data_IF_582362156008
#
_entry.id   IF_582362156008
#
_cell.length_a   1.000
_cell.length_b   1.000
_cell.length_c   1.000
_cell.angle_alpha   90.00
_cell.angle_beta   90.00
_cell.angle_gamma   90.00
#
_symmetry.space_group_name_H-M   'P 1'
#
loop_
_entity.id
_entity.type
_entity.pdbx_description
1 polymer ?
#
# COMPACT_ATOMS: atom_id res chain seq x y z
N UNK A 1 3.50 -19.70 -4.35
CA UNK A 1 5.17 -19.53 -3.83
C UNK A 1 6.27 -19.04 -3.94
N UNK A 2 6.38 -19.27 -5.45
CA UNK A 2 7.16 -18.19 -6.68
C UNK A 2 7.31 -17.04 -7.09
N UNK A 3 5.96 -16.71 -7.15
CA UNK A 3 5.33 -15.28 -7.33
C UNK A 3 6.19 -14.06 -6.42
N UNK A 4 6.37 -14.13 -5.21
CA UNK A 4 6.98 -12.85 -4.28
C UNK A 4 8.41 -12.98 -4.40
N UNK A 5 8.81 -14.27 -4.00
CA UNK A 5 10.61 -14.15 -4.65
C UNK A 5 11.11 -13.85 -6.02
N UNK A 6 10.25 -13.59 -6.89
CA UNK A 6 10.48 -12.86 -8.30
C UNK A 6 10.35 -11.75 -7.79
N UNK A 7 8.99 -11.22 -7.24
CA UNK A 7 9.30 -9.80 -7.39
C UNK A 7 9.99 -8.72 -5.90
N UNK A 8 10.43 -9.62 -4.98
CA UNK A 8 11.60 -9.30 -4.84
C UNK A 8 12.95 -8.85 -5.85
N UNK A 9 13.31 -9.61 -6.45
CA UNK A 9 14.40 -9.95 -7.19
C UNK A 9 14.58 -9.04 -8.42
N UNK A 10 13.93 -8.49 -8.56
CA UNK A 10 13.53 -7.97 -10.29
C UNK A 10 13.19 -6.08 -9.59
N UNK A 11 12.80 -5.75 -8.69
CA UNK A 11 13.03 -4.30 -8.29
C UNK A 11 14.46 -3.56 -8.09
N UNK A 12 15.69 -4.71 -7.54
CA UNK A 12 16.70 -3.99 -7.65
C UNK A 12 17.51 -3.42 -8.71
N UNK A 13 17.21 -3.06 -9.99
CA UNK A 13 18.21 -1.90 -10.76
C UNK A 13 17.58 -0.56 -10.36
N UNK A 14 18.72 0.25 -10.11
CA UNK A 14 18.50 1.63 -10.17
C UNK A 14 18.35 2.39 -11.50
N UNK A 15 17.08 2.63 -11.50
CA UNK A 15 16.18 3.66 -12.60
C UNK A 15 16.68 5.22 -12.60
N UNK A 16 17.32 5.94 -13.22
CA UNK A 16 17.26 7.33 -12.53
C UNK A 16 15.71 7.78 -13.43
N UNK A 17 15.14 8.20 -12.66
CA UNK A 17 14.02 8.61 -12.87
C UNK A 17 14.19 9.92 -12.71
N UNK A 18 14.16 10.79 -13.79
CA UNK A 18 14.47 12.80 -14.17
C UNK A 18 12.51 12.86 -13.59
N UNK A 19 12.14 13.18 -12.17
CA UNK A 19 10.64 13.51 -11.98
C UNK A 19 10.91 14.66 -12.11
N UNK A 20 10.47 15.68 -13.10
CA UNK A 20 10.03 17.28 -13.03
C UNK A 20 8.65 17.50 -11.58
N UNK A 21 9.53 17.36 -10.62
CA UNK A 21 8.43 17.80 -9.38
C UNK A 21 8.35 19.06 -9.37
N UNK A 22 7.21 19.93 -9.73
CA UNK A 22 7.37 21.15 -9.37
C UNK A 22 5.45 21.97 -9.41
N UNK A 23 4.81 21.03 -8.64
CA UNK A 23 3.04 21.71 -8.71
C UNK A 23 2.68 21.00 -7.91
N UNK A 24 2.74 19.74 -7.72
CA UNK A 24 1.90 18.73 -6.42
C UNK A 24 2.24 18.98 -4.75
N UNK A 25 3.07 19.64 -4.66
CA UNK A 25 3.55 20.00 -3.31
C UNK A 25 2.46 21.02 -2.19
N UNK A 26 1.79 21.31 -2.91
CA UNK A 26 0.74 22.62 -2.25
C UNK A 26 -0.72 22.10 -1.58
N UNK A 27 -1.43 21.07 -2.18
CA UNK A 27 -2.60 20.89 -1.56
C UNK A 27 -2.51 19.49 -0.28
N UNK A 28 -1.58 19.18 0.31
CA UNK A 28 -1.36 18.09 1.28
C UNK A 28 -1.14 18.92 2.78
N UNK A 29 -2.38 20.02 3.68
CA UNK A 29 -2.15 20.31 4.93
C UNK A 29 -3.45 20.71 5.09
N UNK A 30 -4.46 18.93 5.56
CA UNK A 30 -5.40 19.27 6.53
C UNK A 30 -5.81 17.79 7.27
N UNK A 31 -5.66 17.55 8.25
CA UNK A 31 -5.86 16.36 8.87
C UNK A 31 -7.11 15.85 8.36
N UNK A 32 -7.81 15.60 7.33
CA UNK A 32 -8.56 14.44 7.23
C UNK A 32 -7.61 13.37 6.27
N UNK A 33 -7.81 12.26 6.43
CA UNK A 33 -7.16 11.33 5.54
C UNK A 33 -8.65 11.24 4.57
N UNK A 34 -8.52 12.34 3.60
CA UNK A 34 -9.52 12.32 2.49
C UNK A 34 -8.90 11.51 1.51
N UNK A 35 -9.74 10.24 0.87
CA UNK A 35 -9.95 10.36 -0.63
C UNK A 35 -9.65 11.13 -1.44
N UNK A 36 -9.47 10.87 -2.70
CA UNK A 36 -8.70 10.90 -3.37
C UNK A 36 -9.10 9.90 -4.55
N UNK A 37 -9.75 10.82 -6.03
CA UNK A 37 -9.98 9.73 -7.29
C UNK A 37 -8.72 10.22 -8.14
N UNK A 38 -7.33 9.62 -8.25
CA UNK A 38 -6.61 10.38 -9.13
C UNK A 38 -6.76 10.11 -10.47
N UNK A 39 -6.40 11.28 -11.22
CA UNK A 39 -6.05 11.07 -12.69
C UNK A 39 -4.84 10.22 -13.31
N UNK A 40 -4.35 10.14 -12.59
CA UNK A 40 -2.75 9.61 -13.08
C UNK A 40 -3.07 8.21 -13.21
N UNK A 41 -2.39 8.00 -14.53
CA UNK A 41 -2.54 6.38 -14.84
C UNK A 41 -0.93 5.82 -14.98
N UNK A 42 -1.04 4.77 -15.61
CA UNK A 42 0.08 4.38 -16.26
C UNK A 42 1.38 4.74 -17.50
N UNK A 43 0.41 5.59 -18.31
CA UNK A 43 1.00 6.22 -19.49
C UNK A 43 1.59 7.51 -18.54
N UNK A 44 1.18 7.79 -17.61
CA UNK A 44 1.70 9.24 -17.01
C UNK A 44 3.10 8.56 -16.15
N UNK A 45 3.44 7.32 -15.81
CA UNK A 45 4.66 7.04 -15.45
C UNK A 45 5.97 6.47 -16.15
N UNK A 46 6.83 7.06 -16.62
CA UNK A 46 7.61 6.42 -17.18
C UNK A 46 9.02 5.54 -16.88
N UNK A 47 8.76 4.88 -18.06
CA UNK A 47 9.28 3.40 -17.81
C UNK A 47 9.16 2.35 -17.02
N UNK A 48 9.87 1.51 -15.86
CA UNK A 48 8.78 0.49 -15.32
C UNK A 48 8.25 -0.42 -15.78
N UNK A 49 8.43 -0.92 -17.24
CA UNK A 49 7.35 -1.45 -17.77
C UNK A 49 7.42 -3.12 -17.29
N UNK A 50 8.33 -3.56 -17.07
CA UNK A 50 8.34 -4.78 -16.13
C UNK A 50 7.57 -4.59 -14.56
N UNK A 51 7.54 -3.64 -14.00
CA UNK A 51 6.38 -3.43 -12.72
C UNK A 51 5.46 -3.37 -13.37
N UNK A 52 5.07 -2.13 -14.26
CA UNK A 52 3.77 -2.52 -14.67
C UNK A 52 2.96 -3.45 -15.04
N UNK A 53 3.91 -4.72 -15.94
CA UNK A 53 3.18 -5.55 -16.37
C UNK A 53 2.61 -6.51 -15.30
N UNK A 54 3.30 -6.45 -13.96
CA UNK A 54 2.93 -7.62 -12.45
C UNK A 54 1.75 -6.56 -11.85
N UNK A 55 1.76 -5.38 -11.88
CA UNK A 55 0.18 -4.32 -11.55
C UNK A 55 -0.95 -4.58 -12.40
N UNK A 56 -0.36 -4.53 -13.69
CA UNK A 56 -1.57 -4.79 -14.82
C UNK A 56 -2.43 -6.71 -14.27
N UNK A 57 -2.25 -7.63 -13.57
CA UNK A 57 -2.84 -8.06 -12.95
C UNK A 57 -3.65 -7.78 -11.97
N UNK A 58 -3.40 -7.16 -10.62
CA UNK A 58 -4.01 -6.22 -10.16
C UNK A 58 -5.47 -5.29 -10.37
N UNK A 59 -5.01 -4.63 -11.45
CA UNK A 59 -5.56 -3.84 -12.29
C UNK A 59 -6.60 -4.60 -12.70
N UNK A 60 -6.75 -5.68 -13.54
CA UNK A 60 -7.26 -6.43 -13.96
C UNK A 60 -8.36 -7.03 -13.22
N UNK A 61 -7.52 -7.45 -11.76
CA UNK A 61 -8.31 -8.19 -10.54
C UNK A 61 -9.45 -7.00 -10.11
N UNK A 62 -9.27 -5.73 -10.00
CA UNK A 62 -9.99 -4.98 -9.34
C UNK A 62 -11.17 -4.60 -10.30
N UNK A 63 -10.97 -4.58 -11.21
CA UNK A 63 -12.05 -4.29 -12.87
C UNK A 63 -12.70 -5.29 -12.88
N UNK A 64 -12.70 -6.32 -12.80
CA UNK A 64 -13.49 -7.65 -12.85
C UNK A 64 -13.35 -8.76 -11.88
N UNK A 65 -13.45 -8.18 -10.62
CA UNK A 65 -13.31 -9.51 -9.32
C UNK A 65 -14.04 -10.60 -9.59
N UNK A 66 -15.29 -10.54 -10.71
CA UNK A 66 -16.49 -11.53 -10.43
C UNK A 66 -15.40 -12.96 -11.92
N UNK A 67 -14.83 -12.63 -12.25
CA UNK A 67 -14.00 -13.56 -13.22
C UNK A 67 -13.01 -14.60 -12.34
N UNK A 68 -12.38 -13.64 -11.27
CA UNK A 68 -11.35 -14.11 -10.36
C UNK A 68 -11.86 -14.89 -9.34
N UNK A 69 -13.60 -14.74 -9.00
CA UNK A 69 -14.07 -15.22 -7.78
C UNK A 69 -14.47 -16.81 -8.62
N UNK A 70 -15.20 -16.50 -9.71
CA UNK A 70 -15.32 -18.25 -10.39
C UNK A 70 -14.39 -18.91 -10.67
N UNK A 71 -13.16 -18.37 -10.97
CA UNK A 71 -11.64 -19.41 -11.29
C UNK A 71 -11.26 -19.80 -9.87
N UNK A 72 -12.00 -19.84 -8.69
CA UNK A 72 -11.28 -19.79 -7.18
C UNK A 72 -10.32 -19.40 -7.05
N UNK A 73 -9.91 -18.25 -8.10
CA UNK A 73 -7.82 -17.39 -7.80
C UNK A 73 -8.02 -16.95 -6.29
N UNK A 74 -7.05 -16.91 -6.01
CA UNK A 74 -6.51 -16.33 -4.99
C UNK A 74 -6.46 -15.14 -4.79
N UNK A 75 -6.75 -14.12 -4.21
CA UNK A 75 -7.00 -12.59 -4.63
C UNK A 75 -6.06 -12.11 -3.52
N UNK A 76 -4.44 -11.40 -4.22
CA UNK A 76 -3.54 -10.90 -3.98
C UNK A 76 -4.04 -9.58 -2.61
N UNK A 77 -4.11 -9.77 -1.06
CA UNK A 77 -4.72 -8.71 -0.32
C UNK A 77 -3.76 -6.98 -0.52
N UNK A 78 -2.54 -7.38 -0.83
CA UNK A 78 -1.90 -6.31 -0.40
C UNK A 78 -0.31 -6.41 -1.22
N UNK A 79 0.01 -5.63 -1.47
CA UNK A 79 1.33 -5.30 -2.38
C UNK A 79 2.15 -4.48 -2.06
N UNK A 80 3.47 -4.82 -1.61
CA UNK A 80 4.59 -4.25 -1.17
C UNK A 80 5.87 -3.54 -2.34
N UNK A 81 5.73 -2.19 -2.27
CA UNK A 81 6.49 -1.73 -2.94
C UNK A 81 8.38 -1.30 -2.28
N UNK A 82 9.23 -1.99 -2.77
CA UNK A 82 10.53 -1.72 -1.97
C UNK A 82 11.19 -1.33 -2.99
N UNK A 83 12.33 -0.26 -2.34
CA UNK A 83 13.15 0.41 -3.59
C UNK A 83 13.76 1.85 -2.78
N UNK A 84 15.11 2.61 -3.44
CA UNK A 84 15.60 3.50 -2.84
C UNK A 84 14.35 4.51 -2.67
N UNK A 85 14.43 5.98 -2.20
CA UNK A 85 13.64 6.90 -2.01
C UNK A 85 14.30 7.35 -3.07
N UNK A 86 12.47 8.57 -3.99
CA UNK A 86 12.64 8.78 -5.23
C UNK A 86 12.47 8.58 -6.15
N UNK A 87 11.97 6.79 -6.36
CA UNK A 87 11.95 5.85 -7.30
C UNK A 87 10.40 5.93 -7.79
N UNK A 88 9.41 6.78 -7.11
CA UNK A 88 8.45 6.68 -7.96
C UNK A 88 7.04 6.17 -7.22
N UNK A 89 7.51 5.27 -6.09
CA UNK A 89 5.90 4.41 -5.01
C UNK A 89 4.99 4.98 -5.80
N UNK A 90 4.53 6.42 -4.90
CA UNK A 90 3.62 6.88 -4.58
C UNK A 90 3.04 6.72 -5.47
N UNK A 91 3.60 7.67 -6.89
CA UNK A 91 3.02 7.72 -8.23
C UNK A 91 2.26 6.28 -8.86
N UNK A 92 3.35 5.42 -8.77
CA UNK A 92 3.06 4.00 -9.19
C UNK A 92 2.04 3.89 -8.36
N UNK A 93 1.64 3.78 -7.26
CA UNK A 93 0.43 4.03 -6.45
C UNK A 93 -0.52 4.49 -7.21
N UNK A 94 -0.71 5.67 -7.11
CA UNK A 94 -1.48 6.56 -7.78
C UNK A 94 -2.18 6.51 -8.77
N UNK A 95 -1.21 5.68 -9.92
CA UNK A 95 -1.77 5.36 -11.26
C UNK A 95 -2.24 4.08 -11.25
N UNK A 96 -1.55 2.85 -10.27
CA UNK A 96 -3.09 1.65 -10.14
C UNK A 96 -4.22 2.53 -9.67
N UNK A 97 -4.27 3.29 -8.77
CA UNK A 97 -6.01 3.80 -8.74
C UNK A 97 -6.77 4.54 -9.63
N UNK A 98 -5.61 5.23 -10.42
CA UNK A 98 -6.38 5.98 -11.50
C UNK A 98 -6.97 4.72 -12.86
N UNK A 99 -5.94 3.63 -12.79
CA UNK A 99 -6.15 2.70 -14.12
C UNK A 99 -7.76 2.23 -13.48
N UNK A 100 -7.61 1.89 -12.22
CA UNK A 100 -9.10 1.41 -11.58
C UNK A 100 -10.21 2.21 -11.13
N UNK A 101 -10.31 3.39 -11.50
CA UNK A 101 -10.96 4.20 -11.15
C UNK A 101 -11.21 4.44 -9.64
N UNK A 102 -10.27 3.84 -8.52
CA UNK A 102 -10.56 3.99 -7.35
C UNK A 102 -10.08 4.86 -6.75
N UNK A 103 -11.11 4.90 -5.22
CA UNK A 103 -10.84 6.11 -4.08
C UNK A 103 -9.47 5.41 -3.85
N UNK A 104 -8.62 6.34 -3.47
CA UNK A 104 -7.12 5.99 -3.52
C UNK A 104 -6.85 6.82 -2.09
N UNK A 105 -6.41 6.25 -0.63
CA UNK A 105 -6.11 6.70 0.60
C UNK A 105 -4.82 6.81 0.89
N UNK A 106 -3.97 7.84 1.09
CA UNK A 106 -2.43 8.14 1.03
C UNK A 106 -2.33 8.55 2.30
N UNK A 107 -1.58 7.84 2.94
CA UNK A 107 -1.30 7.59 4.69
C UNK A 107 0.10 7.38 4.63
N UNK A 108 0.82 7.98 5.70
CA UNK A 108 2.39 7.56 6.13
C UNK A 108 2.03 6.68 7.12
N UNK A 109 3.16 5.63 7.19
CA UNK A 109 3.69 5.04 8.90
C UNK A 109 3.60 5.76 10.02
N UNK A 110 4.21 6.91 9.71
CA UNK A 110 4.18 7.71 10.97
C UNK A 110 2.77 8.32 11.34
N UNK A 111 2.17 8.64 10.59
CA UNK A 111 1.04 8.85 10.93
C UNK A 111 0.05 7.93 12.38
N UNK A 112 0.49 6.91 11.93
CA UNK A 112 -0.01 5.73 13.34
C UNK A 112 0.80 5.88 14.56
N UNK A 113 2.22 6.97 14.26
CA UNK A 113 2.49 6.28 15.55
C UNK A 113 2.44 7.02 16.86
N UNK A 114 2.22 6.63 17.83
CA UNK A 114 1.05 8.10 19.01
C UNK A 114 1.76 7.53 20.13
N UNK A 115 1.77 8.80 21.20
CA UNK A 115 2.15 8.39 22.05
C UNK A 115 1.84 7.83 23.38
N UNK A 116 0.31 7.47 23.18
CA UNK A 116 -0.60 7.21 23.82
C UNK A 116 -1.01 5.61 23.20
N UNK A 117 -1.55 4.10 24.23
CA UNK A 117 -1.60 3.12 23.65
C UNK A 117 -3.11 3.14 22.99
N UNK A 118 -3.04 2.32 21.80
CA UNK A 118 -4.45 2.10 21.18
C UNK A 118 -4.48 3.34 20.11
N UNK A 119 -4.25 4.42 19.92
CA UNK A 119 -5.12 5.77 19.22
C UNK A 119 -4.49 5.07 17.96
N UNK A 120 -3.09 4.73 17.48
CA UNK A 120 -2.59 3.85 16.18
C UNK A 120 -3.43 3.33 15.97
N UNK A 121 -4.01 2.10 16.56
CA UNK A 121 -4.53 0.92 16.34
C UNK A 121 -6.02 1.47 15.88
N UNK A 122 -6.40 2.34 16.65
CA UNK A 122 -7.80 3.35 16.44
C UNK A 122 -8.05 3.86 14.72
N UNK A 123 -6.98 4.21 15.03
CA UNK A 123 -6.42 5.21 13.15
C UNK A 123 -6.69 4.46 12.31
N UNK A 124 -5.89 3.07 12.51
CA UNK A 124 -6.11 1.99 11.62
C UNK A 124 -7.46 1.40 10.98
N UNK A 125 -8.15 1.05 12.65
CA UNK A 125 -9.66 0.74 12.39
C UNK A 125 -10.02 1.70 11.68
N UNK A 126 -10.26 3.22 11.35
CA UNK A 126 -10.75 3.97 11.12
C UNK A 126 -10.61 3.82 9.64
N UNK A 127 -8.97 4.44 9.30
CA UNK A 127 -9.10 4.31 7.90
C UNK A 127 -9.54 3.09 7.18
N UNK A 128 -9.45 1.60 7.79
CA UNK A 128 -9.95 0.81 6.70
C UNK A 128 -11.37 0.55 6.87
N UNK A 129 -11.94 1.15 7.55
CA UNK A 129 -13.96 1.28 7.60
C UNK A 129 -14.51 2.28 6.47
N UNK A 130 -13.61 3.62 6.28
CA UNK A 130 -13.44 4.23 4.94
C UNK A 130 -12.96 3.36 4.15
N UNK A 131 -11.98 3.12 4.02
CA UNK A 131 -11.98 2.14 2.68
C UNK A 131 -12.71 1.49 2.49
N UNK A 132 -13.55 0.61 3.30
CA UNK A 132 -14.35 -0.59 2.70
C UNK A 132 -15.52 0.17 2.03
N UNK A 133 -15.97 1.40 3.13
CA UNK A 133 -17.92 2.08 2.65
C UNK A 133 -17.21 2.99 0.97
N UNK A 134 -15.94 2.83 0.56
CA UNK A 134 -15.61 3.81 -1.02
C UNK A 134 -14.84 2.45 -1.77
N UNK A 135 -15.14 1.08 -1.62
CA UNK A 135 -15.04 0.34 -2.30
C UNK A 135 -15.35 0.47 -3.68
N UNK A 136 -14.68 0.57 -4.89
CA UNK A 136 -13.42 -0.15 -4.75
C UNK A 136 -12.28 0.67 -4.31
N UNK A 137 -11.18 0.63 -3.63
CA UNK A 137 -10.73 1.53 -2.99
C UNK A 137 -8.97 0.97 -2.89
N UNK A 138 -8.11 1.78 -2.94
CA UNK A 138 -6.56 1.30 -2.59
C UNK A 138 -6.39 2.27 -1.24
N UNK A 139 -5.69 1.55 -0.19
CA UNK A 139 -5.02 1.93 0.79
C UNK A 139 -3.38 1.86 0.46
N UNK A 140 -2.79 3.02 0.40
CA UNK A 140 -1.09 3.41 0.35
C UNK A 140 -0.42 3.62 1.33
N UNK A 141 0.29 3.35 2.00
CA UNK A 141 0.79 3.45 3.09
C UNK A 141 2.08 3.87 3.04
N UNK A 142 2.78 4.73 2.71
CA UNK A 142 4.55 4.81 3.01
C UNK A 142 4.78 4.62 4.30
N UNK A 143 6.23 4.42 4.05
CA UNK A 143 6.98 4.15 4.94
C UNK A 143 6.69 3.28 6.18
N UNK A 144 6.17 2.23 5.70
CA UNK A 144 5.12 1.18 6.02
C UNK A 144 6.15 0.87 7.58
N UNK A 145 7.58 0.87 7.51
CA UNK A 145 8.76 0.52 8.36
C UNK A 145 8.46 1.14 9.68
N UNK A 146 7.68 2.23 9.70
CA UNK A 146 7.63 3.39 11.09
C UNK A 146 6.78 2.35 11.86
N UNK A 147 5.48 1.77 11.40
CA UNK A 147 4.66 0.97 12.04
C UNK A 147 4.97 -0.77 11.81
N UNK A 148 5.55 -1.08 11.04
CA UNK A 148 5.90 -2.24 10.69
C UNK A 148 7.56 -3.15 11.18
N UNK A 149 8.20 -1.94 11.92
CA UNK A 149 10.20 -2.42 12.18
C UNK A 149 9.35 -3.96 13.33
N UNK A 150 10.52 -5.02 13.14
CA UNK A 150 10.92 -5.83 13.74
C UNK A 150 10.98 -5.53 14.87
N UNK A 151 9.92 -6.47 16.05
CA UNK A 151 10.27 -6.54 17.40
C UNK A 151 11.35 -6.63 17.84
N UNK A 152 11.82 -4.97 18.70
CA UNK A 152 13.03 -5.80 19.34
C UNK A 152 12.84 -6.12 20.79
N UNK A 153 13.81 -6.14 21.77
CA UNK A 153 13.85 -6.28 23.40
C UNK A 153 12.92 -5.01 24.16
N UNK A 154 13.13 -4.08 23.55
CA UNK A 154 12.38 -2.80 24.41
C UNK A 154 11.38 -2.95 23.55
N UNK A 155 10.00 -3.26 24.19
CA UNK A 155 8.91 -3.29 23.29
C UNK A 155 8.58 -1.90 23.44
N UNK A 156 8.11 -1.27 22.77
CA UNK A 156 6.83 -0.10 22.31
C UNK A 156 5.09 -0.63 22.28
N UNK A 157 5.07 -1.11 23.12
CA UNK A 157 3.41 -1.65 23.33
C UNK A 157 2.70 -0.84 22.52
N UNK A 158 2.69 0.28 22.32
CA UNK A 158 1.78 0.93 21.23
C UNK A 158 2.24 0.62 19.69
N UNK A 159 3.48 0.59 19.42
CA UNK A 159 3.83 0.12 17.89
C UNK A 159 3.11 -1.25 17.59
N UNK A 160 3.57 -2.18 18.52
CA UNK A 160 3.17 -3.90 18.49
C UNK A 160 1.42 -4.24 18.49
N UNK A 161 0.64 -2.89 19.25
CA UNK A 161 -0.64 -3.20 19.30
C UNK A 161 -1.30 -2.85 17.65
N UNK A 162 -0.72 -1.40 17.14
CA UNK A 162 -0.88 -0.75 15.89
C UNK A 162 -0.24 -1.58 14.83
N UNK A 163 0.72 -2.36 14.93
CA UNK A 163 1.10 -3.55 13.84
C UNK A 163 0.08 -4.74 13.47
N UNK A 164 -0.39 -5.10 15.25
CA UNK A 164 -1.34 -5.99 15.11
C UNK A 164 -2.89 -5.77 14.52
N UNK A 165 -3.18 -4.66 14.85
CA UNK A 165 -4.35 -4.19 14.16
C UNK A 165 -4.20 -3.92 12.81
N UNK A 166 -3.35 -3.43 12.40
CA UNK A 166 -3.18 -3.77 10.58
C UNK A 166 -3.29 -4.98 10.23
N UNK A 167 -2.54 -6.10 11.06
CA UNK A 167 -2.56 -7.31 10.26
C UNK A 167 -4.10 -7.64 10.36
N UNK A 168 -4.43 -7.61 11.26
CA UNK A 168 -6.07 -7.96 11.42
C UNK A 168 -6.74 -7.59 11.13
N UNK A 169 -6.66 -6.30 10.54
CA UNK A 169 -7.84 -5.48 9.25
C UNK A 169 -6.97 -6.06 7.99
N UNK A 170 -6.06 -6.34 7.68
CA UNK A 170 -5.75 -7.22 6.62
C UNK A 170 -6.29 -8.39 6.83
N UNK A 171 -6.33 -8.97 7.58
CA UNK A 171 -6.59 -10.59 7.49
C UNK A 171 -8.33 -10.40 7.59
N UNK A 172 -8.78 -9.28 7.74
CA UNK A 172 -10.08 -9.09 7.86
C UNK A 172 -10.86 -9.01 6.46
N UNK A 173 -10.22 -8.71 5.25
CA UNK A 173 -10.48 -8.84 4.24
C UNK A 173 -11.25 -10.12 3.71
N UNK A 174 -12.48 -10.06 3.94
CA UNK A 174 -13.10 -11.18 2.64
C UNK A 174 -13.04 -11.08 0.97
N UNK A 175 -13.53 -11.70 0.71
CA UNK A 175 -13.29 -11.80 -0.80
C UNK A 175 -14.28 -10.85 -1.82
N UNK A 176 -14.81 -10.58 -1.03
CA UNK A 176 -15.67 -9.13 -1.32
C UNK A 176 -15.63 -8.03 -1.08
N UNK A 177 -14.33 -7.81 -0.33
CA UNK A 177 -14.25 -6.27 -0.13
C UNK A 177 -13.54 -5.10 -0.98
N UNK A 178 -12.72 -5.73 -2.20
CA UNK A 178 -12.36 -4.88 -3.63
C UNK A 178 -11.84 -3.68 -2.70
N UNK A 179 -10.63 -4.21 -1.65
CA UNK A 179 -9.83 -3.13 -1.02
C UNK A 179 -8.17 -3.84 -0.90
N UNK A 180 -7.62 -3.05 -1.68
CA UNK A 180 -6.09 -3.50 -1.93
C UNK A 180 -5.51 -2.35 -1.12
N UNK A 181 -4.04 -3.18 -0.28
CA UNK A 181 -3.46 -2.23 0.13
C UNK A 181 -1.73 -2.23 -0.27
N UNK A 182 -1.64 -1.24 -0.81
CA UNK A 182 -0.17 -0.76 -0.82
C UNK A 182 0.68 -0.58 0.08
N UNK A 183 1.53 -1.15 0.50
CA UNK A 183 2.69 -0.82 1.20
C UNK A 183 4.06 -0.27 0.75
N UNK A 184 4.75 0.56 1.11
CA UNK A 184 6.43 1.04 0.65
C UNK A 184 6.89 1.55 1.38
N UNK A 185 7.83 1.05 1.45
CA UNK A 185 9.18 1.19 2.21
C UNK A 185 10.78 1.32 1.66
N UNK A 186 11.69 1.99 1.86
CA UNK A 186 13.11 1.72 1.84
C UNK A 186 14.20 0.90 2.56
N UNK A 187 13.35 -0.04 3.41
CA UNK A 187 14.39 -0.49 4.29
C UNK A 187 13.28 -1.72 4.69
N UNK A 188 13.32 -2.98 3.63
CA UNK A 188 12.96 -4.41 3.74
C UNK A 188 13.58 -5.03 4.74
N UNK A 189 14.66 -4.91 5.22
CA UNK A 189 15.63 -5.84 6.49
C UNK A 189 14.57 -4.84 7.75
N UNK A 190 14.34 -4.19 7.76
CA UNK A 190 13.59 -3.52 9.04
C UNK A 190 12.29 -4.11 8.97
N UNK A 191 11.27 -4.46 8.51
CA UNK A 191 10.15 -5.03 8.55
C UNK A 191 9.36 -6.32 8.97
N UNK A 192 8.77 -6.73 9.83
CA UNK A 192 8.23 -7.40 10.07
C UNK A 192 7.99 -8.51 9.37
N UNK A 193 8.28 -9.86 9.76
CA UNK A 193 8.00 -10.89 8.59
C UNK A 193 6.57 -11.31 8.80
N UNK A 194 5.91 -10.82 9.85
CA UNK A 194 4.44 -10.85 9.56
C UNK A 194 3.72 -10.49 8.15
N UNK A 195 4.19 -9.07 8.07
CA UNK A 195 3.86 -8.30 6.52
C UNK A 195 4.05 -8.69 5.66
N UNK A 196 5.15 -9.90 5.82
CA UNK A 196 5.69 -10.77 3.90
C UNK A 196 4.67 -11.83 4.50
N UNK A 197 4.57 -12.16 4.80
CA UNK A 197 3.25 -13.70 4.88
C UNK A 197 2.33 -13.49 3.71
N UNK A 198 2.44 -14.31 2.92
CA UNK A 198 1.36 -13.97 1.46
C UNK A 198 0.00 -14.47 2.26
#
# INVERSE_FOLDING_TARGET
MKMWENFFKKINKPVPVFAQTTKMEKEISSEDSSSSKPKTTFCDVAGLEEVKEELFEIVDFMKFPDKYKKMGAKIPKGVLFYGPPGTGKTLLASAVAGETNSSFFNVTGSEFVEKYVGVGAKRVRTLFEKARKEAPSIIFIDEIDAIGAKRHLESNNEKDQTLNQLLVEMDGFTKDSNVIIIGATNRLDLLDEALLRP
#
